data_IF_103615592405
#
_entry.id   IF_103615592405
#
_cell.length_a   1.000
_cell.length_b   1.000
_cell.length_c   1.000
_cell.angle_alpha   90.00
_cell.angle_beta   90.00
_cell.angle_gamma   90.00
#
_symmetry.space_group_name_H-M   'P 1'
#
loop_
_entity.id
_entity.type
_entity.pdbx_description
1 polymer ?
#
# COMPACT_ATOMS: atom_id res chain seq x y z
N UNK A 1 25.84 -2.68 31.61
CA UNK A 1 24.95 -1.68 30.66
C UNK A 1 25.86 -0.33 30.91
N UNK A 2 26.82 0.13 29.61
CA UNK A 2 27.91 1.08 29.56
C UNK A 2 26.93 2.32 29.23
N UNK A 3 27.36 3.55 30.30
CA UNK A 3 27.17 4.74 30.08
C UNK A 3 27.34 5.30 28.97
N UNK A 4 27.46 4.85 27.92
CA UNK A 4 27.54 4.61 26.44
C UNK A 4 26.15 4.71 25.83
N UNK A 5 25.74 3.29 26.36
CA UNK A 5 24.60 2.49 26.09
C UNK A 5 23.61 2.76 26.69
N UNK A 6 23.55 3.77 27.80
CA UNK A 6 22.56 4.33 28.55
C UNK A 6 22.36 5.66 27.88
N UNK A 7 23.23 6.52 27.53
CA UNK A 7 22.83 7.73 26.76
C UNK A 7 22.39 7.49 25.38
N UNK A 8 23.12 6.61 24.47
CA UNK A 8 22.05 6.20 23.28
C UNK A 8 20.75 5.51 23.41
N UNK A 9 20.03 5.24 24.55
CA UNK A 9 19.17 4.85 25.15
C UNK A 9 18.38 6.28 25.61
N UNK A 10 18.81 7.02 26.18
CA UNK A 10 18.20 8.51 26.64
C UNK A 10 17.91 9.03 25.21
N UNK A 11 18.65 9.27 24.58
CA UNK A 11 18.76 9.99 23.09
C UNK A 11 17.99 9.63 22.20
N UNK A 12 17.32 7.70 22.15
CA UNK A 12 16.17 7.20 21.36
C UNK A 12 15.35 7.76 21.47
N UNK A 13 15.16 7.60 23.26
CA UNK A 13 13.45 8.15 24.04
C UNK A 13 13.06 9.17 23.64
N UNK A 14 14.20 9.87 23.42
CA UNK A 14 14.00 11.58 22.82
C UNK A 14 13.82 11.63 22.07
N UNK A 15 13.78 10.80 20.65
CA UNK A 15 14.01 10.97 19.22
C UNK A 15 12.21 10.37 18.51
N UNK A 16 11.76 9.60 19.68
CA UNK A 16 10.69 8.50 19.86
C UNK A 16 9.63 8.80 18.46
N UNK A 17 9.54 10.56 19.16
CA UNK A 17 8.16 10.81 18.42
C UNK A 17 7.92 11.29 16.68
N UNK A 18 9.60 11.78 16.93
CA UNK A 18 10.28 12.33 15.40
C UNK A 18 9.90 10.86 14.56
N UNK A 19 10.76 9.92 15.09
CA UNK A 19 11.25 8.71 14.26
C UNK A 19 9.96 8.46 13.76
N UNK A 20 8.87 8.00 14.89
CA UNK A 20 7.48 7.79 14.49
C UNK A 20 7.13 8.53 13.46
N UNK A 21 6.82 9.83 13.42
CA UNK A 21 6.30 10.45 12.33
C UNK A 21 6.91 10.40 11.00
N UNK A 22 8.13 10.23 10.47
CA UNK A 22 8.88 9.87 9.97
C UNK A 22 8.48 8.61 9.27
N UNK A 23 8.33 7.47 9.83
CA UNK A 23 7.89 6.20 9.50
C UNK A 23 6.33 6.27 9.42
N UNK A 24 5.90 6.58 9.54
CA UNK A 24 4.28 6.83 9.09
C UNK A 24 4.38 7.46 8.09
N UNK A 25 4.94 8.45 7.82
CA UNK A 25 5.22 9.76 6.56
C UNK A 25 5.60 8.46 5.38
N UNK A 26 6.61 7.67 5.23
CA UNK A 26 7.16 6.84 4.52
C UNK A 26 6.17 5.53 4.35
N UNK A 27 5.04 4.94 5.75
CA UNK A 27 3.52 4.34 5.07
C UNK A 27 3.16 4.81 4.23
N UNK A 28 2.42 5.77 4.51
CA UNK A 28 1.56 7.03 3.26
C UNK A 28 2.31 7.03 2.18
N UNK A 29 2.96 7.58 2.12
CA UNK A 29 3.80 7.44 0.85
C UNK A 29 4.15 6.72 -0.07
N UNK A 30 4.27 5.43 0.63
CA UNK A 30 4.47 4.48 -0.33
C UNK A 30 3.16 3.73 -0.65
N UNK A 31 2.20 3.22 0.08
CA UNK A 31 0.83 3.23 -0.40
C UNK A 31 0.17 4.22 -1.20
N UNK A 32 0.65 5.67 -1.09
CA UNK A 32 -0.03 6.58 -2.00
C UNK A 32 0.39 6.60 -3.41
N UNK A 33 1.42 6.29 -3.61
CA UNK A 33 2.41 6.14 -4.65
C UNK A 33 1.63 4.74 -5.12
N UNK A 34 1.61 3.47 -4.89
CA UNK A 34 1.00 2.49 -4.73
C UNK A 34 -0.31 2.98 -5.59
N UNK A 35 -1.65 3.05 -4.89
CA UNK A 35 -2.23 3.56 -5.01
C UNK A 35 -2.73 4.35 -6.20
N UNK A 36 -2.16 5.49 -6.58
CA UNK A 36 -2.05 6.21 -7.40
C UNK A 36 -1.68 5.25 -8.61
N UNK A 37 -0.62 4.61 -8.79
CA UNK A 37 -0.18 3.96 -10.47
C UNK A 37 -1.45 3.15 -10.49
N UNK A 38 -1.44 2.09 -9.70
CA UNK A 38 -2.87 1.65 -9.73
C UNK A 38 -3.73 2.28 -10.38
N UNK A 39 -4.59 3.31 -9.52
CA UNK A 39 -5.53 4.26 -9.95
C UNK A 39 -5.69 4.81 -11.45
N UNK A 40 -4.61 4.99 -11.84
CA UNK A 40 -4.52 5.32 -13.00
C UNK A 40 -4.68 4.57 -14.29
N UNK A 41 -4.11 2.90 -14.02
CA UNK A 41 -4.37 2.24 -14.69
C UNK A 41 -5.82 1.90 -14.81
N UNK A 42 -6.68 1.76 -13.64
CA UNK A 42 -7.70 1.42 -13.59
C UNK A 42 -8.70 2.46 -14.34
N UNK A 43 -8.93 3.56 -14.35
CA UNK A 43 -9.03 4.64 -14.69
C UNK A 43 -9.42 4.30 -16.51
N UNK A 44 -8.09 3.79 -17.13
CA UNK A 44 -7.90 3.61 -18.47
C UNK A 44 -8.79 2.47 -18.73
N UNK A 45 -8.77 1.40 -17.97
CA UNK A 45 -9.59 0.38 -18.05
C UNK A 45 -11.08 0.59 -18.04
N UNK A 46 -11.24 1.75 -16.80
CA UNK A 46 -12.47 1.82 -16.85
C UNK A 46 -12.99 2.58 -18.30
N UNK A 47 -12.59 3.62 -19.08
CA UNK A 47 -12.59 4.35 -20.28
C UNK A 47 -12.48 3.40 -21.01
N UNK A 48 -11.86 1.98 -21.02
CA UNK A 48 -11.91 1.00 -22.31
C UNK A 48 -13.12 0.14 -22.06
N UNK A 49 -13.43 -0.06 -21.17
CA UNK A 49 -14.55 -1.05 -20.57
C UNK A 49 -15.90 0.16 -21.30
N UNK A 50 -15.86 1.01 -20.67
CA UNK A 50 -17.11 2.15 -21.28
C UNK A 50 -17.17 2.29 -22.88
N UNK A 51 -16.18 2.29 -23.59
CA UNK A 51 -16.06 2.26 -25.01
C UNK A 51 -16.72 1.73 -25.41
N UNK A 52 -17.47 0.38 -25.40
CA UNK A 52 -17.95 -0.73 -26.23
C UNK A 52 -17.41 -1.22 -26.84
N UNK A 53 -16.14 -1.22 -27.20
CA UNK A 53 -14.80 -1.85 -28.59
C UNK A 53 -14.91 -2.86 -27.38
N UNK A 54 -13.87 -4.01 -28.66
CA UNK A 54 -13.29 -5.38 -28.06
C UNK A 54 -11.87 -4.89 -27.58
N UNK A 55 -12.12 -5.19 -26.33
CA UNK A 55 -11.05 -4.59 -25.14
C UNK A 55 -9.61 -5.83 -25.33
N UNK A 56 -9.97 -7.30 -25.73
CA UNK A 56 -9.65 -7.77 -25.42
C UNK A 56 -7.87 -7.91 -25.55
N UNK A 57 -7.26 -6.81 -27.02
CA UNK A 57 -5.91 -6.33 -26.34
C UNK A 57 -5.83 -5.81 -25.96
N UNK A 58 -6.38 -5.08 -25.35
CA UNK A 58 -5.98 -3.89 -24.34
C UNK A 58 -5.94 -4.42 -22.68
N UNK A 59 -6.68 -5.41 -23.09
CA UNK A 59 -6.44 -5.96 -21.19
C UNK A 59 -5.19 -6.73 -21.23
N UNK A 60 -4.48 -7.45 -22.10
CA UNK A 60 -3.36 -8.25 -21.88
C UNK A 60 -2.52 -7.28 -21.82
N UNK A 61 -2.17 -5.65 -22.03
CA UNK A 61 -1.37 -4.86 -22.03
C UNK A 61 -1.42 -4.16 -20.42
N UNK A 62 -3.05 -3.87 -19.98
CA UNK A 62 -3.22 -3.40 -18.84
C UNK A 62 -2.56 -4.15 -17.70
N UNK A 63 -3.17 -5.77 -17.83
CA UNK A 63 -2.89 -6.87 -16.59
C UNK A 63 -1.17 -7.03 -16.86
N UNK A 64 -0.33 -6.54 -17.79
CA UNK A 64 0.91 -6.45 -17.65
C UNK A 64 1.31 -5.41 -16.93
N UNK A 65 1.06 -3.87 -17.32
CA UNK A 65 1.95 -2.74 -16.49
C UNK A 65 1.09 -2.92 -14.81
N UNK A 66 -0.34 -3.30 -14.18
CA UNK A 66 -0.45 -3.54 -13.13
C UNK A 66 0.18 -4.60 -12.82
N UNK A 67 0.73 -6.40 -13.12
CA UNK A 67 2.14 -6.80 -12.97
C UNK A 67 2.97 -6.34 -12.47
N UNK A 68 3.61 -5.49 -13.28
CA UNK A 68 4.74 -4.58 -13.15
C UNK A 68 4.80 -3.48 -11.85
N UNK A 69 3.54 -3.02 -11.74
CA UNK A 69 3.01 -2.27 -10.71
C UNK A 69 3.31 -2.98 -9.40
N UNK A 70 2.91 -4.24 -9.48
CA UNK A 70 2.51 -4.75 -8.16
C UNK A 70 4.23 -5.45 -7.84
N UNK A 71 4.95 -5.44 -8.82
CA UNK A 71 6.80 -6.35 -8.55
C UNK A 71 7.13 -5.14 -7.79
N UNK A 72 6.95 -3.64 -8.43
CA UNK A 72 7.39 -2.68 -7.47
C UNK A 72 7.43 -2.15 -5.74
N UNK A 73 5.80 -2.67 -5.65
CA UNK A 73 5.50 -2.87 -4.37
C UNK A 73 5.16 -3.85 -3.44
N UNK A 74 5.03 -4.80 -4.09
CA UNK A 74 4.72 -6.02 -3.43
C UNK A 74 5.94 -6.62 -2.57
N UNK A 75 6.23 -7.26 -1.62
CA UNK A 75 7.25 -8.25 -1.17
C UNK A 75 6.93 -9.84 -1.37
N UNK A 76 5.55 -10.04 -1.44
CA UNK A 76 4.98 -11.53 -1.44
C UNK A 76 4.77 -12.19 -2.83
N UNK A 77 5.69 -12.81 -2.86
CA UNK A 77 5.39 -13.58 -4.14
C UNK A 77 4.30 -14.39 -4.36
N UNK A 78 3.15 -14.47 -3.30
CA UNK A 78 2.30 -15.04 -3.57
C UNK A 78 1.20 -14.84 -4.92
N UNK A 79 0.87 -15.78 -5.75
CA UNK A 79 0.02 -15.21 -6.81
C UNK A 79 -1.51 -14.87 -6.82
N UNK A 80 -1.90 -14.94 -5.46
CA UNK A 80 -3.11 -14.59 -5.22
C UNK A 80 -3.39 -13.23 -5.11
N UNK A 81 -2.06 -12.64 -4.51
CA UNK A 81 -1.96 -10.70 -4.98
C UNK A 81 -1.93 -10.27 -6.15
N UNK A 82 -1.29 -11.39 -7.20
CA UNK A 82 -0.43 -10.99 -8.64
C UNK A 82 -2.26 -10.27 -9.25
N UNK A 83 -2.11 -8.72 -9.81
CA UNK A 83 -3.12 -8.60 -10.62
C UNK A 83 -3.09 -9.26 -11.85
N UNK A 84 -4.75 -9.95 -11.95
CA UNK A 84 -4.76 -10.96 -13.16
C UNK A 84 -6.15 -10.49 -14.20
N UNK A 85 -6.73 -9.36 -13.89
CA UNK A 85 -8.07 -8.84 -14.66
C UNK A 85 -8.21 -7.31 -14.34
N UNK A 86 -9.09 -6.82 -15.75
CA UNK A 86 -9.52 -5.54 -15.42
C UNK A 86 -10.84 -5.12 -14.86
N UNK A 87 -11.05 -3.91 -14.11
CA UNK A 87 -12.52 -3.70 -13.86
C UNK A 87 -12.84 -2.30 -14.28
N UNK A 88 -13.85 -2.63 -14.61
CA UNK A 88 -14.58 -0.91 -14.91
C UNK A 88 -14.67 -0.20 -13.41
N UNK A 89 -14.63 -0.63 -12.49
CA UNK A 89 -14.90 0.27 -10.91
C UNK A 89 -12.89 0.29 -10.54
N UNK A 90 -12.64 1.16 -10.62
CA UNK A 90 -11.35 1.49 -10.14
C UNK A 90 -11.34 1.33 -8.39
N UNK A 91 -10.37 0.48 -7.99
CA UNK A 91 -10.50 0.48 -6.31
C UNK A 91 -9.41 0.97 -5.67
N UNK A 92 -8.71 1.54 -6.20
CA UNK A 92 -7.34 2.12 -5.57
C UNK A 92 -7.63 3.84 -5.62
N UNK A 93 -8.99 4.12 -5.38
CA UNK A 93 -8.93 5.49 -4.96
C UNK A 93 -8.56 6.31 -3.98
N UNK A 94 -7.14 6.69 -4.10
CA UNK A 94 -6.92 7.12 -2.48
C UNK A 94 -7.70 8.39 -1.70
N UNK A 95 -8.45 9.51 -2.52
CA UNK A 95 -9.26 10.51 -2.52
C UNK A 95 -10.34 9.89 -1.43
N UNK A 96 -10.82 8.81 -1.79
CA UNK A 96 -11.77 7.90 -0.71
C UNK A 96 -11.43 7.50 0.74
N UNK A 97 -10.45 7.09 1.13
CA UNK A 97 -9.82 6.83 1.97
C UNK A 97 -9.69 7.73 3.52
N UNK A 98 -10.58 7.37 4.27
CA UNK A 98 -10.51 8.38 5.21
C UNK A 98 -10.45 7.08 6.51
N UNK A 99 -10.09 7.93 7.65
CA UNK A 99 -9.86 7.20 9.05
C UNK A 99 -8.80 6.31 8.89
N UNK A 100 -7.59 6.68 8.11
CA UNK A 100 -6.03 6.30 8.05
C UNK A 100 -5.78 5.82 9.52
N UNK A 101 -4.84 4.99 9.67
CA UNK A 101 -4.43 4.38 10.79
C UNK A 101 -3.45 3.72 10.58
N UNK A 102 -2.15 3.89 11.31
CA UNK A 102 -0.73 3.20 11.55
C UNK A 102 -0.38 2.20 12.11
N UNK A 103 0.10 0.93 12.66
CA UNK A 103 0.28 0.31 13.60
C UNK A 103 1.52 -0.09 13.48
N UNK A 104 2.44 -0.33 14.43
CA UNK A 104 3.50 -0.92 14.26
C UNK A 104 3.57 -2.14 14.95
N UNK A 105 4.75 -3.10 14.95
CA UNK A 105 4.99 -3.94 16.12
C UNK A 105 5.74 -3.74 16.69
N UNK A 106 6.67 -2.57 16.92
CA UNK A 106 7.20 -2.34 18.07
C UNK A 106 8.77 -3.20 17.83
N UNK A 107 9.07 -3.74 16.90
CA UNK A 107 10.69 -4.71 16.60
C UNK A 107 11.62 -3.97 15.51
N UNK A 108 12.83 -3.42 16.18
CA UNK A 108 13.54 -2.66 15.48
C UNK A 108 14.13 -3.52 14.36
N UNK A 109 14.04 -5.00 14.70
CA UNK A 109 15.03 -5.90 13.62
C UNK A 109 14.42 -6.48 12.90
N UNK A 110 12.82 -6.78 12.71
CA UNK A 110 11.59 -6.86 11.98
C UNK A 110 10.40 -5.64 11.92
N UNK A 111 10.84 -4.76 11.64
CA UNK A 111 9.90 -3.62 11.36
C UNK A 111 8.41 -3.64 10.37
N UNK A 112 7.47 -4.08 11.21
CA UNK A 112 6.16 -4.43 10.48
C UNK A 112 5.60 -3.11 10.84
N UNK A 113 4.70 -2.93 9.36
CA UNK A 113 3.39 -1.70 9.89
C UNK A 113 2.38 -2.26 9.33
N UNK A 114 1.22 -2.10 9.90
CA UNK A 114 0.11 -2.08 9.33
C UNK A 114 -0.58 -0.72 9.16
N UNK A 115 -1.01 -0.80 8.05
CA UNK A 115 -1.96 0.31 7.70
C UNK A 115 -3.67 0.01 7.42
N UNK A 116 -4.53 0.59 7.92
CA UNK A 116 -5.59 0.49 7.83
C UNK A 116 -7.03 1.73 7.60
N UNK A 117 -7.34 2.06 6.52
CA UNK A 117 -8.42 2.95 6.14
C UNK A 117 -10.05 2.46 5.50
N UNK A 118 -10.65 3.40 6.28
CA UNK A 118 -12.07 3.25 5.68
C UNK A 118 -12.27 3.66 4.15
N UNK A 119 -12.66 2.56 3.60
CA UNK A 119 -12.89 3.03 1.81
C UNK A 119 -14.67 2.90 1.67
N UNK A 120 -15.61 3.73 0.98
CA UNK A 120 -16.82 3.88 0.86
C UNK A 120 -17.08 2.81 -0.59
N UNK A 121 -18.04 2.09 -0.33
CA UNK A 121 -18.81 1.40 -1.43
C UNK A 121 -19.78 2.39 -2.21
N UNK A 122 -19.51 1.78 -3.67
CA UNK A 122 -20.31 3.06 -4.69
C UNK A 122 -21.75 2.48 -4.29
N UNK A 123 -21.76 1.57 -3.95
CA UNK A 123 -23.60 0.88 -3.39
C UNK A 123 -24.43 1.34 -2.28
N UNK A 124 -23.04 2.08 -1.23
CA UNK A 124 -23.16 1.86 0.19
C UNK A 124 -22.56 1.15 1.27
N UNK A 125 -22.01 2.00 2.22
CA UNK A 125 -21.72 1.57 3.39
C UNK A 125 -20.11 1.04 3.02
N UNK A 126 -19.33 1.09 3.88
CA UNK A 126 -17.90 1.14 4.33
C UNK A 126 -16.92 -0.58 4.50
N UNK A 127 -15.97 -0.08 3.80
CA UNK A 127 -14.95 -1.31 3.81
C UNK A 127 -13.47 -0.88 4.43
N UNK A 128 -13.21 -2.12 5.00
CA UNK A 128 -11.90 -1.70 5.51
C UNK A 128 -10.82 -2.00 4.64
N UNK A 129 -9.64 -1.51 4.33
CA UNK A 129 -8.97 -1.54 3.40
C UNK A 129 -7.41 -1.68 4.47
N UNK A 130 -6.78 -2.51 4.74
CA UNK A 130 -5.85 -3.00 5.75
C UNK A 130 -5.32 -3.39 4.96
N UNK A 131 -3.79 -3.10 5.20
CA UNK A 131 -2.51 -3.69 4.54
C UNK A 131 -1.28 -3.80 5.45
N UNK A 132 -0.80 -4.90 5.09
CA UNK A 132 0.44 -5.21 6.13
C UNK A 132 2.14 -4.72 5.66
N UNK A 133 2.77 -4.01 5.34
CA UNK A 133 4.21 -3.68 5.01
C UNK A 133 4.96 -3.84 5.80
N UNK A 134 6.51 -4.36 5.30
CA UNK A 134 7.59 -4.84 5.81
C UNK A 134 8.39 -3.85 5.37
N UNK A 135 10.11 -3.99 5.90
CA UNK A 135 11.37 -3.27 5.23
C UNK A 135 11.64 -4.71 4.75
N UNK A 136 12.12 -4.43 3.07
CA UNK A 136 12.87 -5.22 2.68
C UNK A 136 14.14 -4.39 1.90
N UNK A 137 15.13 -5.04 2.20
CA UNK A 137 16.32 -4.38 1.74
C UNK A 137 16.13 -2.93 1.63
N UNK A 138 15.94 -2.49 2.75
CA UNK A 138 15.71 -0.98 3.09
C UNK A 138 14.74 0.05 3.04
N UNK A 139 13.55 -1.13 2.07
CA UNK A 139 12.12 -0.37 1.02
C UNK A 139 11.22 -0.39 2.05
N UNK A 140 10.28 -0.07 2.34
CA UNK A 140 8.99 -0.59 2.70
C UNK A 140 8.25 -1.28 1.44
N UNK A 141 7.99 -2.37 1.45
CA UNK A 141 6.86 -2.70 0.33
C UNK A 141 5.99 -3.48 1.23
N UNK A 142 5.07 -3.50 0.39
CA UNK A 142 3.67 -4.46 1.17
C UNK A 142 3.39 -6.13 0.96
N UNK A 143 3.41 -6.38 1.96
CA UNK A 143 3.40 -8.35 2.44
C UNK A 143 2.17 -8.69 2.24
N UNK A 144 0.83 -7.96 2.90
CA UNK A 144 -0.50 -9.12 2.96
C UNK A 144 -1.63 -7.67 2.76
N UNK A 145 -2.50 -8.32 1.82
CA UNK A 145 -3.97 -7.06 2.47
C UNK A 145 -4.73 -8.29 2.67
N UNK A 146 -5.76 -7.65 3.76
CA UNK A 146 -6.66 -7.98 4.59
C UNK A 146 -8.29 -7.72 3.72
N UNK A 147 -8.91 -8.61 3.19
CA UNK A 147 -10.23 -8.47 2.32
C UNK A 147 -11.66 -8.77 3.57
#
# INVERSE_FOLDING_TARGET
>A
MDIIEAMNMMRRLESLPEIYDAEDKAVIRTLHSYFSEMYETELRDKSAMESGEDYSSYASGSIAEKVAIHERYWSNPALFYVPCSISGDPAHNWELLTGIEIFRNGDDDNRLFIFSAKYPYSWGGISNRVYVLKVVDGVLKLEHQFM
#
